data_IF_672415411366
#
_entry.id   IF_672415411366
#
_cell.length_a   1.000
_cell.length_b   1.000
_cell.length_c   1.000
_cell.angle_alpha   90.00
_cell.angle_beta   90.00
_cell.angle_gamma   90.00
#
_symmetry.space_group_name_H-M   'P 1'
#
loop_
_entity.id
_entity.type
_entity.pdbx_description
1 polymer ?
#
# COMPACT_ATOMS: atom_id res chain seq x y z
N UNK A 1 15.33 5.85 3.46
CA UNK A 1 15.59 6.45 1.72
C UNK A 1 14.78 6.19 0.91
N UNK A 2 13.81 5.28 0.94
CA UNK A 2 12.53 5.58 -0.04
C UNK A 2 11.11 5.38 0.82
N UNK A 3 10.13 5.46 0.16
CA UNK A 3 8.69 5.07 0.51
C UNK A 3 7.83 4.58 -0.95
N UNK A 4 7.26 3.37 -0.48
CA UNK A 4 6.21 2.87 -1.54
C UNK A 4 4.49 2.72 -0.99
N UNK A 5 3.56 3.35 -1.46
CA UNK A 5 1.82 2.87 -0.86
C UNK A 5 2.01 1.76 -2.13
N UNK A 6 1.02 0.54 -1.81
CA UNK A 6 0.81 -0.26 -2.67
C UNK A 6 -0.66 -1.20 -1.82
N UNK A 7 -1.39 -1.28 -3.52
CA UNK A 7 -2.65 -1.95 -3.46
C UNK A 7 -2.39 -3.28 -3.52
N UNK A 8 -2.98 -4.44 -3.22
CA UNK A 8 -2.35 -5.90 -3.65
C UNK A 8 -4.27 -6.52 -3.05
N UNK A 9 -5.00 -6.44 -4.41
CA UNK A 9 -6.09 -7.37 -4.17
C UNK A 9 -5.78 -8.82 -4.20
N UNK A 10 -7.27 -9.29 -4.14
CA UNK A 10 -7.11 -10.96 -4.22
C UNK A 10 -8.52 -11.45 -4.89
N UNK A 11 -8.30 -12.47 -5.70
CA UNK A 11 -9.90 -13.02 -6.13
C UNK A 11 -10.07 -13.92 -5.20
N UNK A 12 -9.79 -13.91 -4.17
CA UNK A 12 -10.56 -14.26 -2.86
C UNK A 12 -11.25 -13.19 -2.04
N UNK A 13 -11.83 -13.71 -0.65
CA UNK A 13 -12.90 -12.79 0.41
C UNK A 13 -12.32 -13.39 1.36
N UNK A 14 -11.74 -11.97 1.96
CA UNK A 14 -11.46 -12.31 3.66
C UNK A 14 -10.20 -13.20 3.37
N UNK A 15 -10.03 -13.82 5.02
CA UNK A 15 -8.84 -14.59 5.48
C UNK A 15 -8.96 -15.96 4.65
N UNK A 16 -8.14 -16.40 4.14
CA UNK A 16 -8.28 -18.16 2.93
C UNK A 16 -6.78 -18.59 3.49
N UNK A 17 -7.01 -20.21 3.71
CA UNK A 17 -5.82 -20.74 3.81
C UNK A 17 -5.66 -21.34 1.87
N UNK A 18 -4.79 -21.43 1.25
CA UNK A 18 -4.21 -21.60 0.52
C UNK A 18 -3.34 -22.74 0.51
N UNK A 19 -3.38 -24.16 -0.67
CA UNK A 19 -2.33 -25.07 -0.46
C UNK A 19 -1.24 -24.88 -1.69
N UNK A 20 -0.18 -25.61 -2.07
CA UNK A 20 0.43 -25.76 -3.38
C UNK A 20 0.85 -24.24 -4.06
N UNK A 21 0.77 -24.54 -5.44
CA UNK A 21 0.63 -23.46 -6.07
C UNK A 21 -0.17 -22.22 -6.31
N UNK A 22 -1.54 -22.67 -5.31
CA UNK A 22 -2.55 -21.53 -4.80
C UNK A 22 -1.94 -20.67 -3.93
N UNK A 23 -0.81 -21.00 -2.80
CA UNK A 23 0.06 -20.06 -2.25
C UNK A 23 1.20 -19.25 -3.11
N UNK A 24 1.39 -19.74 -4.18
CA UNK A 24 2.66 -19.48 -5.21
C UNK A 24 3.89 -19.91 -4.84
N UNK A 25 3.90 -20.73 -4.51
CA UNK A 25 5.22 -22.11 -4.11
C UNK A 25 5.98 -22.13 -4.86
N UNK A 26 5.37 -22.76 -6.16
CA UNK A 26 6.14 -22.83 -7.56
C UNK A 26 6.32 -21.68 -9.03
N UNK A 27 4.97 -20.73 -8.70
CA UNK A 27 4.59 -19.63 -9.36
C UNK A 27 4.20 -18.59 -9.02
N UNK A 28 5.11 -17.25 -8.25
CA UNK A 28 4.73 -16.42 -7.55
C UNK A 28 3.12 -15.61 -8.20
N UNK A 29 3.48 -15.61 -9.42
CA UNK A 29 1.71 -15.57 -9.79
C UNK A 29 0.71 -16.25 -10.27
N UNK A 30 0.82 -17.30 -9.86
CA UNK A 30 -0.28 -18.63 -9.55
C UNK A 30 -1.05 -18.45 -8.40
N UNK A 31 -0.89 -17.18 -7.23
CA UNK A 31 -1.48 -17.27 -6.10
C UNK A 31 -2.76 -16.28 -6.23
N UNK A 32 -3.67 -16.97 -5.60
CA UNK A 32 -4.99 -15.75 -5.27
C UNK A 32 -5.13 -14.60 -5.12
N UNK A 33 -3.79 -13.99 -4.76
CA UNK A 33 -3.36 -12.70 -3.78
C UNK A 33 -2.82 -12.23 -5.96
N UNK A 34 -2.73 -11.15 -5.99
CA UNK A 34 -1.56 -10.55 -6.73
C UNK A 34 -0.21 -9.78 -5.41
N UNK A 35 0.50 -10.57 -5.94
CA UNK A 35 2.17 -10.59 -5.42
C UNK A 35 2.85 -9.40 -5.08
N UNK A 36 2.83 -8.05 -6.74
CA UNK A 36 3.76 -7.59 -6.80
C UNK A 36 2.62 -5.83 -6.14
N UNK A 37 1.32 -6.17 -6.33
CA UNK A 37 0.58 -4.72 -6.29
C UNK A 37 0.59 -3.72 -7.40
N UNK A 38 0.00 -2.94 -7.14
CA UNK A 38 0.22 -1.25 -8.22
C UNK A 38 0.68 -0.18 -6.95
N UNK A 39 2.24 -0.27 -7.13
CA UNK A 39 2.64 0.70 -6.06
C UNK A 39 3.29 1.96 -6.79
N UNK A 40 3.18 3.08 -5.55
CA UNK A 40 3.70 3.90 -6.08
C UNK A 40 4.79 4.65 -5.17
N UNK A 41 6.05 4.19 -5.74
CA UNK A 41 7.13 4.87 -4.80
C UNK A 41 7.92 6.27 -5.87
N UNK A 42 7.87 7.60 -5.55
CA UNK A 42 8.07 8.23 -6.05
C UNK A 42 9.84 8.39 -6.69
N UNK A 43 10.68 7.43 -6.13
CA UNK A 43 11.86 7.29 -6.57
C UNK A 43 11.95 6.40 -7.94
N UNK A 44 11.13 5.24 -7.92
CA UNK A 44 10.96 4.39 -8.68
C UNK A 44 10.21 5.29 -9.85
N UNK A 45 8.98 6.43 -9.84
CA UNK A 45 8.53 6.95 -10.59
C UNK A 45 9.16 8.49 -10.75
N UNK A 46 10.33 8.46 -11.06
CA UNK A 46 11.04 9.81 -11.75
C UNK A 46 11.57 11.07 -10.97
N UNK A 47 11.17 11.13 -9.46
CA UNK A 47 11.35 11.76 -8.67
C UNK A 47 12.03 11.42 -7.48
N UNK A 48 13.77 11.63 -7.73
CA UNK A 48 14.34 11.04 -6.93
C UNK A 48 15.07 12.21 -5.64
N UNK A 49 14.27 13.64 -5.44
CA UNK A 49 14.28 14.71 -4.75
C UNK A 49 13.24 14.82 -4.22
N UNK A 50 12.02 14.12 -3.94
CA UNK A 50 10.65 13.68 -3.14
C UNK A 50 10.68 13.77 -1.77
N UNK A 51 11.44 12.29 -1.90
CA UNK A 51 11.61 12.04 0.04
C UNK A 51 12.81 11.24 -0.11
N UNK A 52 13.28 11.57 1.27
CA UNK A 52 14.45 11.55 1.94
C UNK A 52 15.15 12.30 3.01
N UNK A 53 16.48 12.40 3.36
CA UNK A 53 16.75 13.31 4.60
C UNK A 53 17.02 14.59 3.63
N UNK A 54 16.27 15.28 3.97
CA UNK A 54 16.78 16.69 3.64
C UNK A 54 15.91 16.96 2.45
N UNK A 55 15.21 16.17 1.57
CA UNK A 55 14.57 16.68 0.45
C UNK A 55 13.07 16.99 0.74
N UNK A 56 12.28 17.27 -0.09
CA UNK A 56 10.96 18.11 -0.07
C UNK A 56 10.18 17.08 1.20
N UNK A 57 10.27 15.37 1.38
CA UNK A 57 9.45 15.18 2.25
C UNK A 57 11.01 14.46 3.07
N UNK A 58 11.04 15.32 4.36
CA UNK A 58 12.43 15.13 4.90
C UNK A 58 12.49 14.44 5.87
N UNK A 59 12.95 12.90 5.79
CA UNK A 59 13.01 12.10 6.68
C UNK A 59 13.81 11.68 7.65
N UNK A 60 14.60 13.11 7.84
CA UNK A 60 15.15 13.54 9.36
C UNK A 60 14.22 13.97 10.31
N UNK A 61 13.11 14.36 9.91
CA UNK A 61 12.23 14.68 11.13
C UNK A 61 10.69 14.17 10.78
N UNK A 62 10.22 14.32 12.07
CA UNK A 62 8.30 13.80 11.85
C UNK A 62 7.65 14.64 10.89
N UNK A 63 6.87 13.39 10.33
CA UNK A 63 5.83 14.04 8.98
C UNK A 63 4.81 13.34 9.24
N UNK A 64 3.80 14.10 8.59
CA UNK A 64 2.27 12.98 8.99
C UNK A 64 2.47 12.40 7.79
N UNK A 65 1.29 11.67 7.25
CA UNK A 65 1.48 10.58 6.25
C UNK A 65 -0.15 10.40 5.63
N UNK A 66 -0.82 11.12 4.85
CA UNK A 66 -2.26 10.93 5.03
C UNK A 66 -2.36 10.24 3.06
N UNK A 67 -3.51 9.14 3.62
CA UNK A 67 -3.60 8.48 2.44
C UNK A 67 -5.53 8.36 2.32
N UNK A 68 -5.79 8.68 1.29
CA UNK A 68 -7.58 8.97 0.68
C UNK A 68 -7.58 7.69 -0.33
N UNK A 69 -8.70 7.33 -0.12
CA UNK A 69 -9.92 5.86 -0.24
C UNK A 69 -10.82 7.08 -1.22
N UNK A 70 -10.53 7.67 -2.49
CA UNK A 70 -11.56 8.18 -3.28
C UNK A 70 -12.33 7.02 -3.79
N UNK A 71 -13.78 7.52 -3.91
CA UNK A 71 -14.85 6.39 -4.60
C UNK A 71 -15.92 7.18 -5.63
N UNK A 72 -15.72 6.60 -6.63
CA UNK A 72 -16.17 7.26 -8.40
C UNK A 72 -17.96 8.02 -7.96
N UNK A 73 -18.45 7.78 -6.50
CA UNK A 73 -19.38 8.76 -5.93
C UNK A 73 -19.22 9.47 -5.16
N UNK A 74 -17.87 9.44 -4.24
CA UNK A 74 -17.66 10.00 -3.84
C UNK A 74 -18.53 9.82 -2.07
N UNK A 75 -18.74 8.47 -2.13
CA UNK A 75 -19.80 8.09 -1.36
C UNK A 75 -19.03 6.51 -0.24
N UNK A 76 -19.37 6.21 0.40
CA UNK A 76 -18.73 4.99 1.57
C UNK A 76 -19.20 3.67 0.83
N UNK A 77 -20.49 4.40 -0.36
CA UNK A 77 -21.15 2.92 -1.03
C UNK A 77 -20.51 3.04 -2.60
N UNK A 78 -19.40 3.72 -2.57
CA UNK A 78 -19.11 4.15 -4.11
C UNK A 78 -18.05 2.61 -4.40
N UNK A 79 -17.57 2.89 -5.64
CA UNK A 79 -16.51 2.31 -5.78
C UNK A 79 -15.42 3.20 -5.87
N UNK A 80 -14.01 2.13 -5.41
CA UNK A 80 -12.94 2.83 -5.08
C UNK A 80 -12.09 3.40 -6.29
N UNK A 81 -12.07 4.54 -7.10
CA UNK A 81 -11.53 4.77 -8.08
C UNK A 81 -9.98 5.61 -8.07
N UNK A 82 -9.90 5.64 -7.05
CA UNK A 82 -8.27 6.64 -6.90
C UNK A 82 -7.68 6.32 -5.19
N UNK A 83 -6.39 5.93 -4.95
CA UNK A 83 -5.57 6.24 -3.58
C UNK A 83 -4.74 6.91 -4.02
N UNK A 84 -4.78 8.37 -3.38
CA UNK A 84 -4.11 9.41 -3.12
C UNK A 84 -3.13 9.32 -1.56
N UNK A 85 -1.86 10.10 -2.21
CA UNK A 85 -1.16 10.58 -0.57
C UNK A 85 -0.86 11.69 -0.64
N UNK A 86 -0.74 12.41 0.87
CA UNK A 86 0.11 13.32 0.56
C UNK A 86 0.35 13.47 2.00
N UNK A 87 1.52 14.57 2.33
CA UNK A 87 2.27 14.34 3.04
C UNK A 87 2.29 16.01 4.18
N UNK A 88 2.17 16.18 5.93
CA UNK A 88 2.08 17.20 6.32
C UNK A 88 3.47 17.23 7.24
N UNK A 89 4.46 18.13 6.78
CA UNK A 89 5.53 18.44 7.65
C UNK A 89 6.02 19.71 8.27
N UNK A 90 6.10 20.36 9.33
CA UNK A 90 6.66 21.41 9.76
C UNK A 90 5.07 22.08 9.39
N UNK A 91 4.11 22.27 9.66
CA UNK A 91 2.51 22.90 9.15
C UNK A 91 2.27 22.98 7.28
N UNK A 92 3.08 22.14 6.85
CA UNK A 92 2.88 22.78 5.59
C UNK A 92 2.65 21.36 4.70
N UNK A 93 1.37 21.28 4.01
CA UNK A 93 1.16 20.59 3.11
C UNK A 93 1.96 20.25 2.29
N UNK A 94 2.44 18.84 1.80
CA UNK A 94 3.18 18.65 0.84
C UNK A 94 2.59 17.75 -0.27
N UNK A 95 1.77 17.89 -1.12
CA UNK A 95 1.42 17.37 -2.17
C UNK A 95 2.52 15.61 -2.70
N UNK A 96 1.56 14.85 -3.44
CA UNK A 96 2.42 13.71 -3.77
C UNK A 96 3.55 13.87 -4.70
N UNK A 97 4.61 13.35 -4.67
CA UNK A 97 5.38 13.52 -6.51
C UNK A 97 3.94 13.25 -7.33
N UNK A 98 4.63 13.74 -8.85
CA UNK A 98 3.73 13.55 -9.87
C UNK A 98 4.60 12.55 -10.64
N UNK A 99 4.50 11.61 -11.58
CA UNK A 99 4.90 10.44 -12.33
C UNK A 99 5.60 11.31 -13.21
N UNK A 100 7.02 10.86 -13.26
CA UNK A 100 8.06 11.44 -14.39
C UNK A 100 8.64 10.54 -15.30
N UNK A 101 7.73 9.58 -15.86
CA UNK A 101 8.51 8.59 -16.58
C UNK A 101 7.25 8.92 -17.80
N UNK A 102 8.12 8.63 -19.39
CA UNK A 102 7.61 8.65 -20.65
C UNK A 102 6.54 7.22 -20.19
N UNK A 103 5.35 7.35 -20.84
CA UNK A 103 4.30 6.28 -21.38
C UNK A 103 3.72 5.81 -19.97
N UNK A 104 4.01 6.30 -18.80
CA UNK A 104 2.98 6.47 -17.58
C UNK A 104 1.72 7.94 -17.45
N UNK A 105 0.61 7.71 -17.17
CA UNK A 105 0.03 8.86 -17.29
C UNK A 105 0.80 10.10 -16.49
N UNK A 106 0.35 11.12 -16.70
CA UNK A 106 1.04 12.43 -15.26
C UNK A 106 0.24 11.79 -14.41
N UNK A 107 0.33 12.14 -13.55
CA UNK A 107 -0.53 12.13 -12.03
C UNK A 107 -0.04 12.03 -10.56
N UNK A 108 -0.34 11.90 -9.71
CA UNK A 108 0.34 11.72 -8.17
C UNK A 108 -0.61 10.89 -7.23
N UNK A 109 -1.35 9.90 -7.78
CA UNK A 109 -1.99 8.97 -6.97
C UNK A 109 -2.67 7.38 -8.03
N UNK A 110 -2.86 6.69 -7.26
CA UNK A 110 -3.13 5.48 -7.54
C UNK A 110 -3.95 5.29 -8.19
N UNK A 111 -4.35 4.90 -9.83
CA UNK A 111 -5.77 4.80 -10.39
C UNK A 111 -5.56 3.45 -11.26
N UNK A 112 -6.76 2.95 -12.01
CA UNK A 112 -6.64 1.47 -12.96
C UNK A 112 -5.63 2.18 -14.12
N UNK A 113 -5.43 3.57 -14.65
CA UNK A 113 -5.10 3.95 -15.53
C UNK A 113 -3.99 4.04 -15.48
N UNK A 114 -3.05 4.41 -14.26
CA UNK A 114 -1.86 4.37 -13.77
C UNK A 114 -1.19 2.74 -13.55
N UNK A 115 -2.08 2.24 -12.94
CA UNK A 115 -1.31 0.79 -12.55
C UNK A 115 -1.25 0.05 -13.99
N UNK A 116 -2.17 0.37 -15.05
CA UNK A 116 -2.09 -0.41 -16.40
C UNK A 116 -0.95 0.10 -16.92
N UNK A 117 -0.61 1.42 -16.93
CA UNK A 117 0.31 2.02 -17.98
C UNK A 117 1.71 2.07 -17.53
N UNK A 118 1.80 1.96 -15.78
CA UNK A 118 3.09 1.78 -14.87
C UNK A 118 3.68 0.17 -15.47
N UNK A 119 2.68 -0.91 -15.45
CA UNK A 119 2.99 -2.35 -15.63
C UNK A 119 3.42 -2.46 -16.99
N UNK A 120 2.85 -1.98 -18.19
CA UNK A 120 3.48 -1.67 -19.44
C UNK A 120 4.65 -1.43 -19.37
N UNK A 121 4.94 -0.22 -18.71
CA UNK A 121 5.91 0.61 -18.82
C UNK A 121 7.15 0.05 -18.55
N UNK A 122 7.28 -0.66 -17.07
CA UNK A 122 7.71 -1.90 -16.22
C UNK A 122 7.97 -2.63 -16.98
N UNK A 123 7.51 -3.20 -17.50
CA UNK A 123 7.12 -4.95 -18.31
C UNK A 123 7.00 -5.88 -17.23
N UNK A 124 6.03 -5.09 -16.14
CA UNK A 124 5.70 -5.91 -14.99
C UNK A 124 4.28 -7.04 -15.45
N UNK A 125 3.92 -7.81 -14.66
CA UNK A 125 2.88 -8.59 -14.77
C UNK A 125 1.66 -7.82 -14.81
N UNK A 126 0.46 -7.72 -15.12
CA UNK A 126 -1.02 -7.43 -14.72
C UNK A 126 -1.97 -7.64 -13.88
N UNK A 127 -0.99 -8.70 -12.51
CA UNK A 127 -1.85 -8.89 -11.66
C UNK A 127 -2.94 -8.48 -11.28
N UNK A 128 -2.36 -6.81 -10.73
CA UNK A 128 -3.24 -6.28 -9.64
C UNK A 128 -4.53 -6.43 -10.61
N UNK A 129 -5.15 -5.87 -12.10
CA UNK A 129 -6.24 -5.88 -12.56
C UNK A 129 -6.39 -7.35 -12.99
N UNK A 130 -5.93 -8.49 -12.93
CA UNK A 130 -6.16 -9.95 -13.08
C UNK A 130 -6.82 -10.44 -11.74
N UNK A 131 -6.49 -9.61 -10.72
CA UNK A 131 -6.89 -9.81 -9.70
C UNK A 131 -8.19 -8.60 -8.62
N UNK A 132 -8.60 -8.46 -10.08
CA UNK A 132 -9.74 -7.15 -9.15
C UNK A 132 -9.69 -5.70 -9.51
N UNK A 133 -8.41 -5.47 -9.20
CA UNK A 133 -7.91 -3.99 -9.54
C UNK A 133 -8.53 -3.14 -8.16
N UNK A 134 -8.63 -2.05 -8.17
CA UNK A 134 -9.27 -1.08 -7.20
C UNK A 134 -10.45 -1.34 -6.85
N UNK A 135 -11.69 -2.42 -7.47
CA UNK A 135 -12.67 -2.07 -7.23
C UNK A 135 -12.35 -3.59 -6.40
N UNK A 136 -11.76 -4.63 -6.36
CA UNK A 136 -11.35 -5.88 -4.91
C UNK A 136 -10.88 -4.84 -4.01
N UNK A 137 -9.89 -4.32 -4.23
CA UNK A 137 -9.50 -3.80 -2.94
C UNK A 137 -10.57 -2.47 -2.48
N UNK A 138 -11.44 -1.62 -2.89
CA UNK A 138 -12.31 -1.36 -2.05
C UNK A 138 -13.49 -2.35 -1.35
N UNK A 139 -13.78 -3.41 -2.05
CA UNK A 139 -14.75 -4.57 -1.70
C UNK A 139 -13.68 -4.63 -0.42
N UNK A 140 -12.82 -5.34 -0.66
CA UNK A 140 -11.94 -5.43 0.66
C UNK A 140 -11.97 -4.63 1.97
N UNK A 141 -11.72 -3.12 1.49
CA UNK A 141 -11.94 -2.25 2.89
C UNK A 141 -13.45 -2.45 3.45
N UNK A 142 -14.68 -2.43 2.40
CA UNK A 142 -15.97 -2.76 2.82
C UNK A 142 -16.05 -3.45 3.87
N UNK A 143 -15.32 -5.04 3.85
CA UNK A 143 -15.72 -5.75 4.67
C UNK A 143 -14.92 -5.49 5.96
N UNK A 144 -14.13 -4.58 6.45
CA UNK A 144 -13.03 -4.30 7.25
C UNK A 144 -12.23 -4.52 7.31
N UNK A 145 -11.15 -3.93 7.72
CA UNK A 145 -9.70 -4.74 7.48
C UNK A 145 -8.79 -4.15 8.65
N UNK A 146 -8.11 -4.64 9.17
CA UNK A 146 -6.98 -4.76 10.83
C UNK A 146 -6.24 -3.91 10.07
N UNK A 147 -5.56 -2.93 11.03
CA UNK A 147 -4.04 -2.03 10.75
C UNK A 147 -3.45 -3.00 11.50
N UNK A 148 -2.20 -3.02 10.81
CA UNK A 148 -0.89 -3.70 11.00
C UNK A 148 -0.16 -2.60 11.08
N UNK A 149 1.11 -2.65 12.04
CA UNK A 149 2.39 -1.85 12.44
C UNK A 149 3.23 -2.71 12.97
N UNK A 150 4.49 -2.52 11.67
CA UNK A 150 5.38 -3.53 11.74
C UNK A 150 6.46 -3.08 11.43
N UNK A 151 8.04 -3.38 11.69
CA UNK A 151 9.20 -3.21 11.52
C UNK A 151 9.78 -4.49 11.53
N UNK A 152 10.47 -4.75 10.00
CA UNK A 152 11.31 -6.05 9.10
C UNK A 152 12.90 -6.05 8.19
N UNK A 153 13.38 -6.86 8.85
CA UNK A 153 14.00 -6.84 7.49
C UNK A 153 13.82 -7.59 6.55
N UNK A 154 14.23 -8.04 5.46
CA UNK A 154 13.34 -8.93 4.59
C UNK A 154 14.62 -10.36 3.60
N UNK A 155 14.78 -11.46 3.80
CA UNK A 155 15.50 -12.08 4.17
C UNK A 155 15.35 -13.16 2.54
N UNK A 156 14.27 -12.48 1.74
CA UNK A 156 14.22 -12.81 0.29
C UNK A 156 15.04 -12.01 -0.60
N UNK A 157 15.08 -10.35 -0.48
CA UNK A 157 15.35 -9.57 -0.98
C UNK A 157 16.08 -8.17 -0.81
N UNK A 158 16.63 -8.17 0.54
CA UNK A 158 17.25 -7.64 1.15
C UNK A 158 17.11 -6.01 0.95
N UNK A 159 15.25 -6.22 1.49
CA UNK A 159 14.77 -4.53 0.91
C UNK A 159 14.54 -4.17 -0.51
N UNK A 160 15.75 -4.61 -1.68
CA UNK A 160 15.85 -3.83 -2.85
C UNK A 160 14.88 -3.35 -3.16
N UNK A 161 13.61 -4.08 -3.36
CA UNK A 161 13.23 -3.59 -4.16
C UNK A 161 12.02 -2.52 -3.62
N UNK A 162 12.44 -1.71 -2.68
CA UNK A 162 12.34 -0.46 -1.77
C UNK A 162 13.14 0.26 -2.02
N UNK A 163 14.47 0.02 -1.97
CA UNK A 163 15.19 1.26 -1.63
C UNK A 163 16.48 1.49 -2.30
N UNK A 164 16.31 0.39 -3.26
CA UNK A 164 17.61 0.03 -4.37
C UNK A 164 17.50 -0.33 -5.86
N UNK A 165 18.29 -0.77 -6.62
CA UNK A 165 18.00 -1.56 -7.92
C UNK A 165 17.55 -3.00 -8.18
N UNK A 166 16.11 -3.25 -8.68
CA UNK A 166 15.60 -4.49 -8.28
C UNK A 166 15.00 -4.67 -9.71
N UNK A 167 15.06 -5.59 -10.19
CA UNK A 167 16.10 -6.83 -9.49
C UNK A 167 17.72 -6.50 -9.73
N UNK A 168 18.32 -7.06 -9.25
CA UNK A 168 19.79 -6.41 -9.05
C UNK A 168 20.64 -7.04 -10.58
N UNK A 169 20.06 -8.12 -11.02
CA UNK A 169 20.55 -8.37 -12.41
C UNK A 169 20.08 -7.54 -13.67
N UNK A 170 19.47 -6.45 -13.79
CA UNK A 170 19.05 -5.43 -14.67
C UNK A 170 19.79 -4.59 -14.23
N UNK A 171 19.60 -4.05 -15.61
CA UNK A 171 20.50 -2.63 -16.20
C UNK A 171 19.44 -1.29 -15.22
N UNK A 172 20.47 -0.64 -13.83
CA UNK A 172 19.86 0.39 -13.06
C UNK A 172 19.14 1.47 -13.86
N UNK A 173 19.71 1.60 -15.26
CA UNK A 173 18.68 2.50 -15.78
C UNK A 173 17.87 2.31 -16.79
N UNK A 174 16.87 0.82 -16.94
CA UNK A 174 16.14 0.68 -17.21
C UNK A 174 15.00 1.19 -16.40
N UNK A 175 13.91 1.85 -16.99
CA UNK A 175 12.38 1.81 -16.42
C UNK A 175 11.73 1.09 -15.36
N UNK A 176 11.64 1.69 -14.40
CA UNK A 176 11.13 1.07 -12.61
C UNK A 176 12.04 -0.09 -12.21
N UNK A 177 13.08 0.14 -12.51
CA UNK A 177 14.24 -0.59 -11.79
C UNK A 177 15.07 0.14 -10.81
N UNK A 178 14.99 1.04 -10.55
CA UNK A 178 15.60 2.02 -9.85
C UNK A 178 14.52 2.64 -8.79
N UNK A 179 14.84 2.05 -7.46
CA UNK A 179 13.99 2.47 -6.52
C UNK A 179 14.13 3.31 -5.23
N UNK A 180 15.09 3.20 -5.13
CA UNK A 180 16.45 4.70 -4.50
C UNK A 180 17.39 4.38 -4.55
N UNK A 181 18.47 5.19 -3.28
CA UNK A 181 19.70 5.72 -3.50
C UNK A 181 20.79 4.55 -3.12
N UNK A 182 20.32 3.47 -2.41
CA UNK A 182 20.59 2.39 -1.71
C UNK A 182 22.03 1.82 -2.75
N UNK A 183 22.96 1.43 -2.48
CA UNK A 183 23.36 0.45 -3.61
C UNK A 183 22.71 -0.69 -3.72
N UNK A 184 23.09 -1.68 -4.73
CA UNK A 184 22.29 -3.00 -4.97
C UNK A 184 23.04 -4.02 -4.17
N UNK A 185 24.38 -3.73 -3.70
CA UNK A 185 25.18 -5.04 -2.86
C UNK A 185 24.24 -4.95 -1.09
N UNK A 186 23.41 -4.24 -0.99
CA UNK A 186 22.65 -3.57 0.09
C UNK A 186 23.02 -4.87 0.83
N UNK A 187 23.01 -4.19 2.34
CA UNK A 187 23.22 -5.48 3.50
C UNK A 187 22.59 -6.52 3.73
N UNK A 188 22.92 -7.44 4.23
CA UNK A 188 22.29 -8.78 4.71
C UNK A 188 21.34 -8.63 5.54
N UNK A 189 20.80 -9.35 5.46
CA UNK A 189 19.28 -9.50 7.38
C UNK A 189 20.82 -9.31 8.07
N UNK A 190 21.65 -9.98 8.39
CA UNK A 190 22.90 -11.00 9.53
C UNK A 190 23.54 -8.92 9.78
N UNK A 191 23.85 -8.42 8.55
CA UNK A 191 24.80 -7.29 8.55
C UNK A 191 23.77 -5.98 9.43
N UNK A 192 22.35 -6.31 9.17
CA UNK A 192 21.55 -5.35 9.75
C UNK A 192 21.54 -5.18 11.25
N UNK A 193 21.04 -6.79 11.50
CA UNK A 193 21.27 -7.00 13.29
C UNK A 193 22.42 -6.71 13.83
N UNK A 194 23.15 -6.77 13.31
CA UNK A 194 24.90 -6.47 14.00
C UNK A 194 24.89 -5.08 13.87
N UNK A 195 24.86 -4.01 12.82
CA UNK A 195 25.36 -2.86 12.97
C UNK A 195 23.89 -1.90 13.04
N UNK A 196 22.42 -2.76 12.96
CA UNK A 196 21.66 -1.29 13.52
C UNK A 196 20.87 -1.95 14.42
N UNK A 197 21.05 -2.32 15.90
CA UNK A 197 20.66 -2.97 17.02
C UNK A 197 19.65 -1.51 17.73
N UNK A 198 19.84 -0.46 17.38
CA UNK A 198 19.00 0.87 18.15
C UNK A 198 18.17 1.24 16.93
N UNK A 199 18.17 0.34 15.82
CA UNK A 199 17.11 1.01 14.86
C UNK A 199 15.14 1.06 15.86
N UNK A 200 14.88 1.98 15.08
CA UNK A 200 12.98 2.08 15.71
C UNK A 200 12.65 2.68 15.12
N UNK A 201 11.03 2.39 14.72
CA UNK A 201 10.27 3.16 14.16
C UNK A 201 8.83 3.82 15.12
N UNK A 202 8.01 5.04 14.98
CA UNK A 202 7.88 5.46 15.87
C UNK A 202 6.60 5.44 15.62
N UNK A 203 5.15 4.85 15.04
CA UNK A 203 4.01 5.52 14.93
C UNK A 203 3.08 6.30 15.87
N UNK A 204 2.51 7.08 15.25
CA UNK A 204 1.67 8.37 16.67
C UNK A 204 1.04 9.03 15.93
N UNK A 205 -0.06 9.22 16.60
CA UNK A 205 -1.37 10.01 15.95
C UNK A 205 -2.10 9.88 15.45
N UNK A 206 -2.69 8.34 15.30
CA UNK A 206 -3.31 7.76 14.18
C UNK A 206 -5.20 8.81 14.15
N UNK A 207 -4.93 8.72 12.76
CA UNK A 207 -6.42 9.58 12.68
C UNK A 207 -7.19 8.66 11.35
N UNK A 208 -8.82 8.57 11.76
CA UNK A 208 -9.33 7.91 10.90
C UNK A 208 -10.41 8.87 10.73
N UNK A 209 -11.14 9.00 9.38
CA UNK A 209 -12.26 10.10 8.93
C UNK A 209 -12.96 10.15 7.66
N UNK A 210 -13.14 11.19 7.48
CA UNK A 210 -13.86 11.76 6.04
C UNK A 210 -12.44 12.34 5.19
N UNK A 211 -12.64 12.11 4.19
CA UNK A 211 -11.30 13.28 3.05
C UNK A 211 -11.49 14.83 3.50
N UNK A 212 -10.06 14.64 3.91
CA UNK A 212 -9.76 16.42 4.92
C UNK A 212 -10.03 16.69 6.04
N UNK A 213 -10.85 15.54 6.76
CA UNK A 213 -11.38 15.68 8.38
C UNK A 213 -9.51 15.65 9.50
N UNK A 214 -8.52 14.95 8.49
CA UNK A 214 -7.34 14.30 9.14
C UNK A 214 -6.29 15.58 9.33
N UNK A 215 -5.81 16.30 8.52
CA UNK A 215 -4.88 17.36 8.22
C UNK A 215 -5.88 18.78 7.83
N UNK A 216 -4.91 19.71 8.40
CA UNK A 216 -4.96 21.09 8.19
C UNK A 216 -5.47 21.51 9.84
N UNK A 217 -5.22 22.96 9.94
CA UNK A 217 -5.95 23.71 11.59
C UNK A 217 -7.02 24.06 11.06
N UNK A 218 -8.02 24.12 12.13
CA UNK A 218 -9.42 24.16 12.53
C UNK A 218 -9.66 25.78 10.87
N UNK A 219 -10.52 25.29 10.39
CA UNK A 219 -11.55 25.48 9.56
C UNK A 219 -13.11 24.85 9.60
N UNK A 220 -14.00 25.31 10.71
CA UNK A 220 -15.45 25.03 10.97
C UNK A 220 -15.72 23.22 10.69
N UNK A 221 -16.61 23.35 11.46
CA UNK A 221 -17.63 21.47 11.85
C UNK A 221 -18.46 21.97 10.32
N UNK A 222 -18.03 20.57 9.64
CA UNK A 222 -19.29 20.71 8.22
C UNK A 222 -20.05 20.56 9.19
N UNK A 223 -21.71 20.27 9.00
CA UNK A 223 -22.38 20.02 9.85
C UNK A 223 -22.56 18.05 9.15
N UNK A 224 -22.53 17.40 9.89
CA UNK A 224 -22.38 16.23 9.90
C UNK A 224 -24.23 15.76 10.20
N UNK A 225 -24.35 15.28 8.83
CA UNK A 225 -25.57 14.76 9.12
C UNK A 225 -25.83 13.14 9.10
N UNK A 226 -25.41 12.79 10.05
CA UNK A 226 -25.38 11.65 10.95
C UNK A 226 -26.56 10.44 10.13
N UNK A 227 -25.69 9.38 9.18
CA UNK A 227 -26.56 8.58 8.72
C UNK A 227 -26.86 7.42 10.12
N UNK A 228 -28.05 7.30 10.27
CA UNK A 228 -28.79 6.48 11.35
C UNK A 228 -29.02 4.80 10.35
N UNK A 229 -27.88 4.54 11.41
CA UNK A 229 -27.87 2.65 10.97
C UNK A 229 -29.45 2.43 11.39
N UNK A 230 -29.92 1.35 11.08
CA UNK A 230 -30.81 0.86 11.17
C UNK A 230 -30.14 -0.44 12.77
N UNK A 231 -30.69 -0.32 13.73
CA UNK A 231 -30.21 -1.65 14.62
C UNK A 231 -30.43 -2.74 14.06
N UNK A 232 -29.69 -3.74 14.30
CA UNK A 232 -29.56 -4.99 13.99
C UNK A 232 -30.76 -5.70 14.67
N UNK A 233 -31.92 -6.44 14.05
CA UNK A 233 -32.87 -7.09 14.63
C UNK A 233 -32.26 -8.65 14.81
N UNK A 234 -31.88 -8.52 16.52
CA UNK A 234 -32.25 -9.63 16.83
C UNK A 234 -33.34 -11.12 16.61
N UNK A 235 -32.86 -12.58 16.41
CA UNK A 235 -33.43 -13.35 15.59
C UNK A 235 -32.79 -14.34 16.15
N UNK A 236 -32.92 -14.96 17.60
CA UNK A 236 -32.53 -16.02 18.31
C UNK A 236 -33.01 -17.54 17.36
N UNK A 237 -32.42 -18.16 16.19
CA UNK A 237 -32.49 -19.18 16.22
C UNK A 237 -31.34 -19.95 16.88
N UNK A 238 -31.82 -21.24 17.61
CA UNK A 238 -31.50 -22.11 18.53
C UNK A 238 -30.82 -23.30 17.03
N UNK A 239 -29.60 -23.16 17.19
CA UNK A 239 -28.40 -24.36 16.41
C UNK A 239 -28.00 -25.11 17.58
N UNK A 240 -28.42 -26.54 17.41
CA UNK A 240 -28.43 -27.15 18.30
C UNK A 240 -26.44 -28.00 17.67
N UNK A 241 -25.70 -27.97 19.40
CA UNK A 241 -24.40 -28.62 19.09
C UNK A 241 -24.22 -30.25 18.46
N UNK A 242 -23.80 -30.82 17.21
CA UNK A 242 -23.11 -31.59 16.92
C UNK A 242 -21.55 -31.93 17.68
N UNK A 243 -21.77 -32.51 18.84
CA UNK A 243 -19.91 -33.63 19.32
C UNK A 243 -19.27 -33.82 18.21
N UNK A 244 -18.37 -33.97 17.55
CA UNK A 244 -17.31 -34.78 17.45
C UNK A 244 -16.42 -34.79 17.92
N UNK A 245 -16.06 -36.46 18.81
CA UNK A 245 -15.03 -36.48 18.49
C UNK A 245 -13.85 -36.87 17.71
N UNK A 246 -12.70 -36.00 18.26
CA UNK A 246 -11.53 -36.76 17.94
C UNK A 246 -11.00 -37.97 17.95
N UNK A 247 -9.96 -38.60 16.96
CA UNK A 247 -9.43 -39.84 17.48
C UNK A 247 -8.32 -39.25 16.86
N UNK A 248 -7.25 -39.90 17.54
CA UNK A 248 -5.60 -40.00 17.75
C UNK A 248 -5.29 -40.12 15.99
#
# INVERSE_FOLDING_TARGET
>A
MSTAYTAHPCSVSGLSRCSGVSCGTSDRYATVCDPDGCDFNPYRLGDPTFYGKGLKVDTSKKFTVITQFITDTGTVSGTLTEIRRLYVQSGVIIQNSKVNIRGIPPGDSITSAFCDAQKAVFGDKLQFQAKGGLTAMGKAGGRGMVLVMSIQEDHETNMLWLDSSYPTTANPASLGVKRGPCPPTSVKPSDIESSALISSVTFSNIRFGEIGSTYGGDTTPFPTTKPTMPSPTETTATVGIPTTRQVK
#
